data_IF_435807576034
#
_entry.id   IF_435807576034
#
_cell.length_a   1.000
_cell.length_b   1.000
_cell.length_c   1.000
_cell.angle_alpha   90.00
_cell.angle_beta   90.00
_cell.angle_gamma   90.00
#
_symmetry.space_group_name_H-M   'P 1'
#
loop_
_entity.id
_entity.type
_entity.pdbx_description
1 polymer ?
#
# COMPACT_ATOMS: atom_id res chain seq x y z
N UNK A 1 21.55 -25.80 -31.07
CA UNK A 1 20.19 -25.74 -30.33
C UNK A 1 19.23 -26.13 -30.95
N UNK A 2 18.21 -26.67 -30.75
CA UNK A 2 17.11 -27.69 -31.27
C UNK A 2 16.06 -26.60 -31.57
N UNK A 3 15.44 -26.03 -32.70
CA UNK A 3 14.45 -25.43 -33.27
C UNK A 3 13.25 -25.88 -32.18
N UNK A 4 13.02 -26.83 -32.13
CA UNK A 4 11.87 -27.29 -31.03
C UNK A 4 12.26 -26.07 -29.83
N UNK A 5 13.23 -26.93 -29.19
CA UNK A 5 13.40 -26.28 -28.21
C UNK A 5 13.14 -24.72 -27.73
N UNK A 6 13.92 -23.79 -29.12
CA UNK A 6 13.65 -22.53 -29.14
C UNK A 6 12.13 -22.02 -29.21
N UNK A 7 11.28 -22.93 -29.89
CA UNK A 7 10.10 -22.75 -30.18
C UNK A 7 8.73 -23.47 -28.52
N UNK A 8 9.25 -23.62 -28.15
CA UNK A 8 8.38 -24.50 -26.51
C UNK A 8 8.90 -23.27 -25.44
N UNK A 9 10.34 -22.87 -25.69
CA UNK A 9 10.79 -21.78 -24.80
C UNK A 9 10.20 -20.33 -25.47
N UNK A 10 10.12 -20.26 -26.49
CA UNK A 10 9.10 -18.95 -27.21
C UNK A 10 7.67 -18.89 -26.46
N UNK A 11 7.27 -20.07 -26.65
CA UNK A 11 5.44 -20.49 -26.34
C UNK A 11 5.27 -19.82 -25.12
N UNK A 12 6.19 -20.61 -23.61
CA UNK A 12 5.95 -19.92 -22.66
C UNK A 12 6.23 -18.80 -22.64
N UNK A 13 7.13 -18.43 -22.77
CA UNK A 13 7.71 -16.74 -22.75
C UNK A 13 6.38 -15.71 -23.03
N UNK A 14 5.54 -16.32 -24.54
CA UNK A 14 4.70 -15.47 -24.67
C UNK A 14 3.52 -15.81 -24.02
N UNK A 15 3.32 -16.65 -23.16
CA UNK A 15 1.64 -16.97 -22.91
C UNK A 15 2.19 -16.12 -21.30
N UNK A 16 3.13 -16.28 -20.65
CA UNK A 16 4.00 -15.52 -19.38
C UNK A 16 4.10 -13.81 -19.62
N UNK A 17 4.27 -13.57 -20.88
CA UNK A 17 4.03 -12.58 -21.56
C UNK A 17 2.77 -11.74 -21.62
N UNK A 18 1.38 -12.75 -21.92
CA UNK A 18 0.56 -12.03 -22.06
C UNK A 18 -0.33 -12.30 -20.79
N UNK A 19 -0.26 -12.74 -19.86
CA UNK A 19 -0.27 -12.75 -18.69
C UNK A 19 0.29 -12.01 -17.73
N UNK A 20 1.11 -11.42 -17.77
CA UNK A 20 2.24 -9.92 -17.21
C UNK A 20 1.81 -9.04 -17.95
N UNK A 21 1.10 -9.25 -19.46
CA UNK A 21 0.39 -7.82 -19.74
C UNK A 21 -0.91 -7.53 -19.45
N UNK A 22 -2.20 -9.23 -19.20
CA UNK A 22 -3.28 -8.54 -18.78
C UNK A 22 -2.90 -8.11 -17.19
N UNK A 23 -2.03 -8.52 -16.17
CA UNK A 23 -2.06 -8.13 -15.12
C UNK A 23 -1.53 -6.22 -14.85
N UNK A 24 -0.80 -6.40 -16.08
CA UNK A 24 -0.65 -4.88 -16.13
C UNK A 24 -1.35 -3.76 -16.60
N UNK A 25 -1.92 -4.29 -17.40
CA UNK A 25 -3.32 -3.71 -18.37
C UNK A 25 -4.13 -3.38 -17.02
N UNK A 26 -4.77 -4.16 -16.71
CA UNK A 26 -5.74 -4.22 -15.69
C UNK A 26 -5.70 -3.48 -14.08
N UNK A 27 -4.26 -3.48 -14.11
CA UNK A 27 -3.87 -2.56 -12.60
C UNK A 27 -3.91 -1.12 -13.27
N UNK A 28 -3.17 -0.88 -14.20
CA UNK A 28 -3.15 0.77 -15.45
C UNK A 28 -4.73 1.20 -15.32
N UNK A 29 -5.64 0.33 -15.84
CA UNK A 29 -6.62 0.82 -15.79
C UNK A 29 -7.81 1.37 -14.25
N UNK A 30 -7.27 0.20 -13.19
CA UNK A 30 -7.61 0.44 -12.09
C UNK A 30 -7.32 1.69 -11.56
N UNK A 31 -5.77 2.38 -11.54
CA UNK A 31 -4.96 2.95 -11.11
C UNK A 31 -5.29 4.80 -12.19
N UNK A 32 -5.48 4.40 -13.21
CA UNK A 32 -6.44 5.89 -14.01
C UNK A 32 -8.05 6.34 -13.43
N UNK A 33 -8.66 5.23 -13.32
CA UNK A 33 -9.86 5.58 -12.48
C UNK A 33 -9.61 6.55 -11.02
N UNK A 34 -9.06 5.87 -10.40
CA UNK A 34 -8.56 6.22 -8.93
C UNK A 34 -8.18 7.54 -9.38
N UNK A 35 -7.31 7.67 -9.88
CA UNK A 35 -6.62 9.17 -10.54
C UNK A 35 -7.85 10.22 -10.85
N UNK A 36 -8.17 9.98 -11.42
CA UNK A 36 -9.52 10.78 -12.24
C UNK A 36 -10.19 11.17 -10.95
N UNK A 37 -10.95 10.10 -10.27
CA UNK A 37 -11.74 10.63 -9.10
C UNK A 37 -10.67 11.63 -7.99
N UNK A 38 -9.50 11.04 -7.43
CA UNK A 38 -8.98 12.01 -6.94
C UNK A 38 -8.56 13.35 -7.79
N UNK A 39 -8.19 13.85 -8.93
CA UNK A 39 -7.95 14.75 -9.80
C UNK A 39 -9.49 15.34 -9.64
N UNK A 40 -10.50 15.27 -9.49
CA UNK A 40 -11.91 15.82 -9.91
C UNK A 40 -12.48 16.06 -8.31
N UNK A 41 -12.34 15.53 -7.16
CA UNK A 41 -11.89 15.24 -5.73
C UNK A 41 -11.31 16.30 -4.96
N UNK A 42 -10.05 16.83 -5.89
CA UNK A 42 -9.59 18.30 -5.39
C UNK A 42 -9.30 19.20 -6.21
N UNK A 43 -10.40 19.29 -7.74
CA UNK A 43 -10.84 20.36 -7.96
C UNK A 43 -11.71 20.72 -7.22
N UNK A 44 -13.06 20.06 -6.84
CA UNK A 44 -14.21 20.32 -6.17
C UNK A 44 -13.63 20.47 -4.35
N UNK A 45 -12.39 20.41 -3.74
CA UNK A 45 -12.36 20.79 -2.39
C UNK A 45 -11.55 22.33 -2.80
N UNK A 46 -10.91 22.52 -4.33
CA UNK A 46 -10.67 23.75 -4.46
C UNK A 46 -11.37 24.70 -5.06
N UNK A 47 -12.43 24.62 -5.71
CA UNK A 47 -13.73 25.06 -5.42
C UNK A 47 -14.46 25.83 -4.46
N UNK A 48 -14.44 25.03 -3.37
CA UNK A 48 -15.33 25.03 -2.03
C UNK A 48 -14.34 26.08 -1.29
N UNK A 49 -13.70 25.79 -1.20
CA UNK A 49 -11.96 26.55 -0.25
C UNK A 49 -12.14 28.15 -1.64
N UNK A 50 -12.76 28.44 -2.79
CA UNK A 50 -12.62 29.74 -3.65
C UNK A 50 -14.30 29.62 -2.84
N UNK A 51 -15.28 29.22 -2.73
CA UNK A 51 -16.47 29.65 -2.50
C UNK A 51 -15.92 30.31 -1.26
N UNK A 52 -15.33 29.26 0.09
CA UNK A 52 -15.39 29.24 1.03
C UNK A 52 -14.75 31.08 1.14
N UNK A 53 -13.75 31.15 0.48
CA UNK A 53 -12.94 32.99 0.66
C UNK A 53 -13.63 33.76 0.33
N UNK A 54 -14.56 33.75 -0.23
CA UNK A 54 -15.82 34.86 -0.12
C UNK A 54 -16.88 34.85 0.68
N UNK A 55 -17.26 33.94 1.22
CA UNK A 55 -18.69 33.38 1.77
C UNK A 55 -18.67 34.75 2.69
N UNK A 56 -19.88 35.44 3.11
CA UNK A 56 -20.38 36.17 3.60
C UNK A 56 -20.88 35.30 5.37
N UNK A 57 -20.92 35.07 6.13
CA UNK A 57 -21.15 34.54 7.90
C UNK A 57 -22.71 34.01 7.28
N UNK A 58 -23.71 34.89 7.00
CA UNK A 58 -25.11 34.42 6.73
C UNK A 58 -25.26 33.13 5.63
N UNK A 59 -24.74 33.02 4.55
CA UNK A 59 -24.33 31.84 3.78
C UNK A 59 -23.21 30.62 3.96
N UNK A 60 -22.42 30.94 4.95
CA UNK A 60 -21.33 29.85 5.20
C UNK A 60 -22.36 28.54 5.50
N UNK A 61 -23.65 28.05 5.66
CA UNK A 61 -24.04 26.94 5.69
C UNK A 61 -24.23 26.00 4.70
N UNK A 62 -24.37 26.79 3.79
CA UNK A 62 -24.55 25.87 2.45
C UNK A 62 -23.02 25.74 1.72
N UNK A 63 -21.79 26.43 1.85
CA UNK A 63 -20.79 26.20 1.47
C UNK A 63 -19.67 24.79 3.08
N UNK A 64 -20.25 25.41 3.72
CA UNK A 64 -19.88 23.95 4.67
C UNK A 64 -20.78 22.82 4.38
N UNK A 65 -22.32 22.67 3.86
CA UNK A 65 -22.57 21.48 3.52
C UNK A 65 -22.07 21.00 2.17
N UNK A 66 -21.64 21.73 0.97
CA UNK A 66 -20.99 21.09 0.41
C UNK A 66 -20.00 20.76 0.92
N UNK A 67 -18.91 20.99 1.63
CA UNK A 67 -17.57 20.82 1.84
C UNK A 67 -17.87 19.52 2.87
N UNK A 68 -18.83 18.96 3.36
CA UNK A 68 -19.19 17.69 4.57
C UNK A 68 -19.42 16.94 3.34
N UNK A 69 -19.55 17.26 2.10
CA UNK A 69 -19.88 15.76 1.11
C UNK A 69 -18.55 15.23 0.40
N UNK A 70 -17.78 16.06 0.49
CA UNK A 70 -16.49 15.81 0.06
C UNK A 70 -15.31 15.43 0.82
N UNK A 71 -15.14 15.44 2.62
CA UNK A 71 -14.58 14.54 3.22
C UNK A 71 -14.93 13.43 4.17
N UNK A 72 -13.94 13.04 4.62
CA UNK A 72 -14.54 11.96 5.19
C UNK A 72 -15.26 11.48 6.35
N UNK A 73 -16.61 11.23 6.06
CA UNK A 73 -17.58 11.55 7.10
C UNK A 73 -16.84 10.18 8.47
N UNK A 74 -16.39 9.32 8.56
CA UNK A 74 -15.54 8.79 9.49
C UNK A 74 -15.02 9.60 10.63
N UNK A 75 -14.55 11.14 10.15
CA UNK A 75 -13.63 11.69 11.19
C UNK A 75 -15.25 12.64 11.95
N UNK A 76 -16.47 12.53 11.47
CA UNK A 76 -17.28 13.29 12.69
C UNK A 76 -17.52 12.07 13.85
N UNK A 77 -16.97 11.10 14.23
CA UNK A 77 -17.20 10.24 15.01
C UNK A 77 -15.74 9.84 15.78
N UNK A 78 -15.09 10.33 15.22
CA UNK A 78 -13.24 9.81 15.53
C UNK A 78 -12.41 10.98 16.23
N UNK A 79 -11.33 10.83 16.94
CA UNK A 79 -10.41 11.83 16.78
C UNK A 79 -9.33 12.15 16.06
N UNK A 80 -9.10 10.75 14.78
CA UNK A 80 -8.35 10.58 14.21
C UNK A 80 -8.61 11.12 13.00
N UNK A 81 -7.23 12.29 12.70
CA UNK A 81 -6.73 12.98 11.67
C UNK A 81 -6.65 12.69 10.70
N UNK A 82 -6.34 11.26 10.61
CA UNK A 82 -6.14 10.90 8.85
C UNK A 82 -7.67 10.26 8.55
N UNK A 83 -8.91 10.63 9.02
CA UNK A 83 -10.04 10.59 8.60
C UNK A 83 -11.06 12.12 8.95
N UNK A 84 -10.30 13.17 8.72
CA UNK A 84 -10.78 14.46 8.80
C UNK A 84 -11.21 14.86 9.58
N UNK A 85 -11.24 14.40 10.93
CA UNK A 85 -11.48 14.73 12.10
C UNK A 85 -11.35 16.61 12.70
N UNK A 86 -10.05 16.44 12.36
CA UNK A 86 -10.05 18.16 12.50
C UNK A 86 -10.96 19.21 11.60
N UNK A 87 -11.13 18.84 10.90
CA UNK A 87 -11.79 19.54 9.90
C UNK A 87 -13.24 19.64 9.84
N UNK A 88 -14.25 18.23 10.35
CA UNK A 88 -15.19 18.21 10.99
C UNK A 88 -15.76 19.02 12.25
N UNK A 89 -14.56 19.30 13.60
CA UNK A 89 -14.53 20.30 14.70
C UNK A 89 -14.68 21.27 13.78
N UNK A 90 -13.45 22.02 12.85
CA UNK A 90 -13.37 23.18 12.73
C UNK A 90 -14.99 23.47 12.09
N UNK A 91 -15.63 22.78 10.81
CA UNK A 91 -16.84 23.01 10.40
C UNK A 91 -18.05 23.49 11.74
N UNK A 92 -17.61 22.52 12.66
CA UNK A 92 -18.64 22.70 13.75
C UNK A 92 -18.36 24.29 14.71
N UNK A 93 -17.08 24.35 15.03
CA UNK A 93 -16.65 25.99 15.36
C UNK A 93 -17.85 26.88 14.59
N UNK A 94 -17.34 26.63 13.09
CA UNK A 94 -17.59 28.17 12.46
C UNK A 94 -19.23 27.61 12.14
N UNK A 95 -20.12 26.67 12.41
CA UNK A 95 -21.32 26.60 12.42
C UNK A 95 -21.80 27.24 13.72
N UNK A 96 -21.75 27.14 14.85
CA UNK A 96 -21.69 28.20 16.17
C UNK A 96 -20.97 29.04 16.78
N UNK A 97 -20.14 29.37 15.41
CA UNK A 97 -19.61 30.56 16.48
C UNK A 97 -20.44 31.96 16.04
N UNK A 98 -19.79 33.23 16.41
CA UNK A 98 -20.20 34.18 16.69
C UNK A 98 -19.73 35.18 15.13
N UNK A 99 -20.17 36.43 15.00
CA UNK A 99 -19.98 36.78 13.51
C UNK A 99 -18.61 37.25 13.57
N UNK A 100 -17.89 37.92 14.64
CA UNK A 100 -16.97 38.35 14.65
C UNK A 100 -15.58 37.54 15.21
N UNK A 101 -15.88 36.03 15.30
CA UNK A 101 -14.69 34.89 14.91
C UNK A 101 -15.13 34.50 14.11
N UNK A 102 -16.01 34.55 12.51
CA UNK A 102 -15.89 33.91 11.55
C UNK A 102 -14.81 34.20 10.25
N UNK A 103 -14.42 35.03 10.44
CA UNK A 103 -13.27 35.23 9.23
C UNK A 103 -11.94 34.53 9.92
N UNK A 104 -11.36 34.37 11.25
CA UNK A 104 -10.74 33.69 11.99
C UNK A 104 -10.70 32.32 11.56
N UNK A 105 -11.77 31.67 11.90
CA UNK A 105 -12.06 30.05 12.40
C UNK A 105 -12.56 29.79 10.23
N UNK A 106 -13.21 30.51 9.39
CA UNK A 106 -13.17 30.83 8.05
C UNK A 106 -11.24 30.03 7.37
N UNK A 107 -10.23 30.93 8.19
CA UNK A 107 -9.16 31.13 7.61
C UNK A 107 -8.06 29.77 7.62
N UNK A 108 -8.90 29.38 9.22
CA UNK A 108 -7.99 28.09 9.84
C UNK A 108 -8.53 27.12 8.93
N UNK A 109 -10.53 26.85 8.72
CA UNK A 109 -10.85 25.65 7.63
C UNK A 109 -9.55 25.67 6.19
N UNK A 110 -9.81 27.05 6.13
CA UNK A 110 -8.73 27.04 4.63
C UNK A 110 -7.55 26.97 4.77
N UNK A 111 -6.71 27.00 5.53
CA UNK A 111 -5.80 26.04 6.00
C UNK A 111 -5.64 24.47 5.89
N UNK A 112 -6.70 24.22 6.68
CA UNK A 112 -6.45 22.82 7.08
C UNK A 112 -7.26 21.62 5.80
N UNK A 113 -8.00 22.42 4.89
CA UNK A 113 -8.16 22.23 3.49
C UNK A 113 -6.84 22.00 2.30
N UNK A 114 -6.26 23.24 2.79
CA UNK A 114 -5.08 23.31 1.77
C UNK A 114 -3.90 22.46 2.34
N UNK A 115 -3.77 22.20 3.38
CA UNK A 115 -3.14 20.67 3.92
C UNK A 115 -3.51 19.50 3.36
N UNK A 116 -4.87 19.15 3.38
CA UNK A 116 -5.10 18.45 2.95
C UNK A 116 -5.07 17.74 1.35
N UNK A 117 -5.66 19.46 0.47
CA UNK A 117 -5.21 18.61 -0.56
C UNK A 117 -3.31 18.78 -1.19
N UNK A 118 -2.78 19.69 -0.61
CA UNK A 118 -0.74 18.84 -0.50
C UNK A 118 -0.76 17.79 0.49
N UNK A 119 -1.17 16.88 1.19
CA UNK A 119 -0.57 15.55 1.63
C UNK A 119 -1.62 14.74 0.64
N UNK A 120 -3.02 14.94 0.18
CA UNK A 120 -3.26 14.20 -0.88
C UNK A 120 -2.17 14.05 -2.23
N UNK A 121 -1.86 15.31 -2.38
CA UNK A 121 -0.96 14.90 -3.48
C UNK A 121 0.96 14.63 -3.31
N UNK A 122 1.19 14.75 -2.35
CA UNK A 122 2.62 14.10 -1.95
C UNK A 122 1.78 12.58 -2.29
N UNK A 123 1.15 12.26 -1.47
CA UNK A 123 0.85 10.51 -1.52
C UNK A 123 0.69 9.84 -2.57
N UNK A 124 -0.36 10.70 -3.84
CA UNK A 124 -0.12 10.48 -5.11
C UNK A 124 1.25 10.42 -5.84
N UNK A 125 1.78 11.25 -5.40
CA UNK A 125 3.21 11.31 -5.99
C UNK A 125 4.12 10.06 -5.94
N UNK A 126 3.65 9.32 -4.29
CA UNK A 126 4.90 8.38 -3.92
C UNK A 126 3.89 7.11 -4.37
N UNK A 127 2.49 7.26 -4.13
CA UNK A 127 2.10 5.78 -5.05
C UNK A 127 2.33 5.32 -6.06
N UNK A 128 2.62 6.53 -7.22
CA UNK A 128 3.73 6.78 -8.57
C UNK A 128 5.05 5.86 -8.68
N UNK A 129 5.46 6.76 -7.35
CA UNK A 129 6.82 5.84 -7.22
C UNK A 129 7.20 4.90 -6.77
N UNK A 130 6.29 4.23 -6.18
CA UNK A 130 6.26 3.42 -5.09
C UNK A 130 5.97 1.98 -6.16
N UNK A 131 5.28 2.09 -6.99
CA UNK A 131 3.98 0.76 -7.98
C UNK A 131 5.33 0.04 -8.65
N UNK A 132 7.00 0.76 -9.07
CA UNK A 132 7.40 0.14 -9.91
C UNK A 132 7.76 -1.12 -8.24
N UNK A 133 8.10 -0.50 -7.03
CA UNK A 133 8.35 -1.37 -6.19
C UNK A 133 8.01 -2.49 -5.92
N UNK A 134 6.73 -2.11 -5.87
CA UNK A 134 5.00 -3.17 -5.80
C UNK A 134 5.55 -4.51 -6.84
N UNK A 135 5.89 -4.29 -8.42
CA UNK A 135 6.48 -5.06 -9.23
C UNK A 135 7.21 -5.66 -8.78
N UNK A 136 8.50 -4.85 -8.64
CA UNK A 136 9.62 -5.63 -7.78
C UNK A 136 9.65 -6.90 -7.01
N UNK A 137 8.85 -6.43 -5.99
CA UNK A 137 8.09 -7.49 -4.90
C UNK A 137 7.17 -8.95 -5.48
N UNK A 138 6.48 -8.28 -6.31
CA UNK A 138 5.87 -9.53 -7.02
C UNK A 138 6.89 -10.11 -7.88
N UNK A 139 7.55 -9.88 -8.58
CA UNK A 139 8.26 -10.72 -9.46
C UNK A 139 9.74 -11.67 -9.10
N UNK A 140 10.03 -10.91 -7.43
CA UNK A 140 10.83 -11.59 -6.81
C UNK A 140 10.06 -12.93 -6.18
N UNK A 141 8.78 -12.41 -5.18
CA UNK A 141 7.79 -13.47 -4.81
C UNK A 141 7.60 -15.19 -5.83
N UNK A 142 7.32 -14.44 -7.49
CA UNK A 142 7.12 -15.52 -7.91
C UNK A 142 8.64 -16.38 -8.81
N UNK A 143 9.47 -15.55 -8.61
CA UNK A 143 10.91 -16.51 -8.48
C UNK A 143 11.17 -17.07 -7.56
N UNK A 144 11.06 -16.86 -6.24
CA UNK A 144 11.08 -17.77 -5.13
C UNK A 144 9.85 -18.85 -4.77
N UNK A 145 8.99 -18.90 -5.48
CA UNK A 145 8.07 -19.92 -5.57
C UNK A 145 8.93 -21.42 -6.47
N UNK A 146 9.47 -20.26 -7.76
CA UNK A 146 9.84 -21.49 -8.33
C UNK A 146 11.24 -22.02 -8.18
N UNK A 147 12.34 -21.32 -7.22
CA UNK A 147 13.85 -21.71 -7.04
C UNK A 147 13.28 -22.89 -5.63
N UNK A 148 11.89 -22.35 -4.87
CA UNK A 148 11.86 -23.37 -3.77
C UNK A 148 11.74 -24.59 -4.42
N UNK A 149 11.03 -24.52 -5.44
CA UNK A 149 10.55 -25.71 -6.15
C UNK A 149 10.98 -27.03 -6.71
N UNK A 150 12.21 -25.73 -7.41
CA UNK A 150 13.69 -26.52 -8.26
C UNK A 150 14.36 -27.60 -6.78
N UNK A 151 14.80 -26.36 -5.57
CA UNK A 151 15.17 -26.79 -4.89
C UNK A 151 14.96 -28.19 -3.73
N UNK A 152 13.90 -28.03 -4.21
CA UNK A 152 13.15 -29.45 -3.69
C UNK A 152 13.00 -30.79 -4.30
N UNK A 153 13.07 -30.52 -5.62
CA UNK A 153 13.55 -31.19 -6.48
C UNK A 153 15.03 -31.56 -6.52
N UNK A 154 15.59 -30.96 -6.20
CA UNK A 154 16.91 -31.58 -5.64
C UNK A 154 17.71 -32.24 -4.44
N UNK A 155 16.81 -31.55 -3.25
CA UNK A 155 16.96 -32.19 -2.11
C UNK A 155 16.33 -33.82 -2.31
N UNK A 156 15.63 -33.79 -2.92
CA UNK A 156 14.84 -35.37 -2.88
C UNK A 156 15.76 -36.35 -4.16
N UNK A 157 17.14 -35.88 -4.38
CA UNK A 157 17.84 -36.37 -5.41
C UNK A 157 17.46 -36.65 -6.88
N UNK A 158 15.94 -35.78 -7.13
CA UNK A 158 15.87 -35.52 -8.43
C UNK A 158 16.55 -35.39 -9.29
N UNK A 159 16.99 -36.22 -10.43
CA UNK A 159 17.82 -35.07 -11.81
C UNK A 159 17.63 -34.30 -12.69
N UNK A 160 17.29 -33.66 -12.41
CA UNK A 160 16.72 -32.10 -13.47
C UNK A 160 16.43 -31.96 -14.79
N UNK A 161 17.92 -33.23 -15.34
CA UNK A 161 17.81 -33.94 -16.32
C UNK A 161 17.54 -35.11 -17.07
N UNK A 162 16.73 -35.42 -16.09
CA UNK A 162 15.97 -36.64 -16.63
C UNK A 162 14.15 -36.77 -16.76
N UNK A 163 13.40 -36.15 -17.74
CA UNK A 163 12.24 -35.66 -17.91
C UNK A 163 10.90 -36.83 -17.22
N UNK A 164 11.86 -38.14 -17.54
CA UNK A 164 10.81 -39.21 -16.37
C UNK A 164 11.06 -38.84 -14.60
N UNK A 165 12.08 -38.68 -14.36
CA UNK A 165 12.20 -38.47 -13.31
C UNK A 165 11.39 -37.16 -12.36
N UNK A 166 11.76 -36.26 -13.66
CA UNK A 166 10.94 -34.83 -13.36
C UNK A 166 9.88 -35.15 -13.44
N UNK A 167 9.51 -35.96 -14.30
CA UNK A 167 7.44 -35.70 -14.39
C UNK A 167 7.45 -36.65 -12.70
N UNK A 168 8.09 -37.48 -12.72
CA UNK A 168 7.55 -38.45 -10.94
C UNK A 168 7.74 -37.60 -10.02
N UNK A 169 8.70 -36.83 -9.96
CA UNK A 169 9.07 -35.86 -8.87
C UNK A 169 7.98 -34.83 -8.93
N UNK A 170 7.26 -34.10 -9.86
CA UNK A 170 6.52 -33.17 -10.14
C UNK A 170 4.86 -33.76 -9.49
N UNK A 171 4.52 -35.31 -9.95
CA UNK A 171 3.36 -36.14 -9.36
C UNK A 171 3.53 -35.96 -7.67
N UNK A 172 4.79 -36.48 -7.29
CA UNK A 172 5.62 -36.83 -5.61
C UNK A 172 5.32 -35.37 -4.81
N UNK A 173 5.57 -34.58 -5.31
CA UNK A 173 5.67 -33.29 -4.65
C UNK A 173 4.85 -32.01 -4.89
N UNK A 174 3.85 -32.36 -6.10
CA UNK A 174 2.79 -31.36 -6.25
C UNK A 174 1.85 -30.92 -5.18
N UNK A 175 1.30 -32.21 -4.54
CA UNK A 175 0.28 -31.69 -3.48
C UNK A 175 0.35 -31.46 -2.49
N UNK A 176 1.77 -31.83 -1.74
CA UNK A 176 2.26 -31.31 -0.48
C UNK A 176 2.96 -29.37 -1.15
N UNK A 177 3.07 -29.37 -2.40
CA UNK A 177 3.50 -27.95 -2.53
C UNK A 177 2.22 -26.82 -2.86
N UNK A 178 1.23 -27.60 -3.34
CA UNK A 178 -0.27 -26.86 -3.40
C UNK A 178 -0.79 -26.69 -2.20
N UNK A 179 -0.52 -27.49 -1.37
CA UNK A 179 -1.10 -27.49 -0.02
C UNK A 179 -0.10 -26.19 0.68
N UNK A 180 1.51 -26.03 0.37
CA UNK A 180 1.84 -24.72 0.89
C UNK A 180 1.57 -23.63 0.01
N UNK A 181 1.05 -23.96 -0.80
CA UNK A 181 1.12 -22.59 -1.67
C UNK A 181 0.07 -22.17 -1.12
N UNK A 182 -1.40 -22.66 -1.30
CA UNK A 182 -2.36 -22.59 -0.97
C UNK A 182 -2.10 -22.25 0.71
N UNK A 183 -1.49 -22.04 1.53
CA UNK A 183 -1.77 -21.92 2.96
C UNK A 183 -0.54 -20.19 2.44
N UNK A 184 0.22 -19.87 1.93
CA UNK A 184 1.17 -18.97 1.78
C UNK A 184 0.10 -18.00 1.08
N UNK A 185 -0.71 -18.44 0.24
CA UNK A 185 -1.80 -17.39 -0.50
C UNK A 185 -2.85 -17.04 0.63
N UNK A 186 -3.39 -17.78 1.52
CA UNK A 186 -3.98 -18.16 2.20
C UNK A 186 -3.52 -17.07 3.93
N UNK A 187 -2.46 -17.52 4.03
CA UNK A 187 -1.65 -16.54 5.04
C UNK A 187 -1.67 -15.09 4.33
N UNK A 188 -1.14 -14.64 2.69
CA UNK A 188 -1.14 -13.32 2.59
C UNK A 188 -2.58 -12.83 2.38
N UNK A 189 -3.75 -13.30 2.33
CA UNK A 189 -4.77 -13.15 1.77
C UNK A 189 -5.45 -12.40 3.25
N UNK A 190 -4.76 -12.99 4.38
CA UNK A 190 -5.41 -12.83 5.70
C UNK A 190 -4.59 -11.74 6.56
N UNK A 191 -3.41 -11.14 5.84
CA UNK A 191 -2.85 -10.31 6.08
C UNK A 191 -3.29 -8.97 5.82
N UNK A 192 -3.23 -9.39 4.35
CA UNK A 192 -3.76 -7.81 3.48
C UNK A 192 -4.69 -7.66 4.14
N UNK A 193 -5.98 -8.45 4.83
CA UNK A 193 -7.41 -8.08 5.39
C UNK A 193 -7.06 -7.43 6.81
N UNK A 194 -6.44 -8.08 7.52
CA UNK A 194 -5.87 -7.30 9.00
C UNK A 194 -5.09 -6.23 8.50
N UNK A 195 -4.10 -5.85 7.47
CA UNK A 195 -3.91 -4.82 7.19
C UNK A 195 -4.50 -3.47 6.67
N UNK A 196 -6.00 -4.09 6.66
CA UNK A 196 -6.83 -3.02 5.71
C UNK A 196 -7.70 -2.26 7.20
N UNK A 197 -7.44 -3.60 8.27
CA UNK A 197 -8.42 -2.64 9.88
C UNK A 197 -7.61 -2.21 10.62
N UNK A 198 -5.88 -2.18 10.45
CA UNK A 198 -4.79 -1.83 11.54
C UNK A 198 -4.22 -0.92 10.47
N UNK A 199 -4.88 0.39 10.99
CA UNK A 199 -4.40 1.39 10.31
C UNK A 199 -2.83 2.32 11.50
N UNK A 200 -1.78 1.91 11.11
CA UNK A 200 -0.48 2.31 12.26
C UNK A 200 0.28 1.20 12.76
N UNK A 201 -0.20 0.09 13.27
CA UNK A 201 0.40 -1.50 13.02
C UNK A 201 0.69 -2.00 11.80
N UNK A 202 0.28 -1.76 10.93
CA UNK A 202 1.13 -2.06 9.64
C UNK A 202 2.73 -2.76 9.81
N UNK A 203 3.42 -1.44 10.51
CA UNK A 203 4.66 -1.61 10.52
C UNK A 203 5.00 -2.11 11.80
N UNK A 204 4.43 -2.51 12.87
CA UNK A 204 4.95 -3.08 13.78
C UNK A 204 4.77 -4.88 13.35
N UNK A 205 3.65 -4.43 12.29
CA UNK A 205 3.60 -6.60 11.93
C UNK A 205 4.11 -6.76 10.84
N UNK A 206 4.31 -5.68 9.67
CA UNK A 206 5.71 -6.21 9.13
C UNK A 206 7.07 -6.22 9.64
N UNK A 207 7.25 -5.27 10.77
CA UNK A 207 8.93 -5.77 11.10
C UNK A 207 8.78 -7.33 11.64
N UNK A 208 7.50 -7.53 12.20
CA UNK A 208 7.30 -8.93 12.89
C UNK A 208 7.78 -9.93 12.12
N UNK A 209 7.08 -10.03 11.02
CA UNK A 209 6.98 -10.92 9.42
C UNK A 209 8.44 -11.12 9.23
N UNK A 210 9.21 -9.89 9.17
CA UNK A 210 10.45 -9.98 8.61
C UNK A 210 11.39 -10.05 9.24
N UNK A 211 11.42 -9.96 10.60
CA UNK A 211 12.22 -10.98 11.49
C UNK A 211 12.04 -12.30 11.78
N UNK A 212 10.56 -12.58 11.89
CA UNK A 212 10.50 -13.81 11.83
C UNK A 212 10.79 -15.04 10.56
N UNK A 213 10.91 -14.22 9.37
CA UNK A 213 11.55 -15.08 8.26
C UNK A 213 12.66 -14.87 8.02
N UNK A 214 13.41 -14.04 8.74
CA UNK A 214 15.19 -13.91 9.17
C UNK A 214 15.47 -15.02 9.93
N UNK A 215 14.63 -15.20 11.21
CA UNK A 215 14.80 -16.03 12.02
C UNK A 215 15.04 -17.48 11.91
N UNK A 216 13.51 -17.46 11.14
CA UNK A 216 13.51 -18.95 10.18
C UNK A 216 14.29 -19.45 9.02
N UNK A 217 15.17 -18.72 8.68
CA UNK A 217 16.15 -18.51 7.57
C UNK A 217 17.45 -19.18 7.77
N UNK A 218 17.55 -18.23 9.16
CA UNK A 218 18.91 -18.83 10.12
C UNK A 218 18.88 -19.93 10.85
N UNK A 219 17.75 -20.41 11.18
CA UNK A 219 17.47 -21.91 11.51
C UNK A 219 17.55 -22.80 10.69
N UNK A 220 17.03 -22.47 9.38
CA UNK A 220 17.14 -24.05 8.09
C UNK A 220 18.26 -23.80 7.91
N UNK A 221 19.30 -22.73 7.87
CA UNK A 221 20.64 -22.62 7.20
C UNK A 221 21.82 -22.97 8.33
N UNK A 222 21.64 -23.14 9.94
CA UNK A 222 22.15 -23.94 10.64
C UNK A 222 22.77 -25.45 10.89
N UNK A 223 23.70 -25.66 10.35
CA UNK A 223 23.75 -27.28 10.07
C UNK A 223 23.32 -27.72 8.76
N UNK A 224 22.44 -27.41 7.91
CA UNK A 224 22.13 -28.14 6.39
C UNK A 224 22.81 -27.67 5.60
N UNK A 225 23.56 -28.38 4.72
CA UNK A 225 23.67 -28.11 2.83
C UNK A 225 22.66 -27.30 2.06
N UNK A 226 22.29 -26.28 2.53
CA UNK A 226 20.89 -26.16 2.01
C UNK A 226 21.37 -26.41 0.03
N UNK A 227 20.62 -26.33 -1.12
CA UNK A 227 20.35 -26.47 -2.30
C UNK A 227 20.44 -25.20 -2.73
N UNK A 228 21.75 -24.44 -3.46
CA UNK A 228 21.38 -22.84 -4.00
C UNK A 228 20.18 -21.61 -4.16
N UNK A 229 19.37 -22.95 -4.87
CA UNK A 229 18.11 -22.94 -5.23
C UNK A 229 17.38 -22.27 -3.75
N UNK A 230 17.36 -23.08 -2.75
CA UNK A 230 16.38 -22.77 -1.48
C UNK A 230 16.92 -21.32 -1.29
N UNK A 231 18.36 -21.48 -0.83
CA UNK A 231 19.15 -20.05 -0.36
C UNK A 231 18.79 -18.81 -1.15
N UNK A 232 18.50 -19.22 -2.85
CA UNK A 232 18.58 -17.67 -3.72
C UNK A 232 16.67 -17.75 -3.25
N UNK A 233 15.67 -18.49 -2.82
CA UNK A 233 14.96 -18.81 -2.72
C UNK A 233 14.19 -17.54 -1.54
N UNK A 234 15.00 -18.11 -0.35
CA UNK A 234 15.42 -17.48 0.85
C UNK A 234 15.44 -15.60 0.44
N UNK A 235 16.74 -15.60 0.09
CA UNK A 235 17.33 -14.33 -0.18
C UNK A 235 15.98 -13.38 -0.46
N UNK A 236 15.05 -13.63 -1.74
CA UNK A 236 14.15 -12.91 -2.42
C UNK A 236 13.17 -12.68 -1.42
N UNK A 237 12.85 -14.14 -0.59
CA UNK A 237 11.56 -13.32 0.38
C UNK A 237 11.84 -12.37 1.25
N UNK A 238 13.39 -12.32 1.57
CA UNK A 238 13.76 -11.36 2.71
C UNK A 238 13.80 -10.13 1.99
N UNK A 239 14.50 -9.95 0.55
CA UNK A 239 14.36 -8.60 -0.51
C UNK A 239 13.17 -7.54 -0.44
N UNK A 240 12.18 -8.85 -0.39
CA UNK A 240 11.02 -8.38 -0.56
C UNK A 240 10.25 -8.12 0.15
N UNK A 241 10.25 -8.76 1.30
CA UNK A 241 9.87 -8.05 2.85
C UNK A 241 10.45 -7.02 3.69
N UNK A 242 11.52 -6.79 3.27
CA UNK A 242 12.49 -5.24 3.53
C UNK A 242 11.72 -4.47 2.30
N UNK A 243 11.79 -4.36 1.15
CA UNK A 243 11.21 -3.34 -0.04
C UNK A 243 9.89 -3.17 1.01
N UNK A 244 8.96 -4.24 0.88
CA UNK A 244 7.48 -3.49 1.86
C UNK A 244 8.01 -3.13 2.83
N UNK A 245 8.46 -3.12 3.52
CA UNK A 245 8.60 -2.32 4.82
C UNK A 245 9.31 -1.47 4.64
N UNK A 246 9.59 -0.70 3.64
CA UNK A 246 10.68 0.60 3.27
C UNK A 246 9.51 1.31 3.03
N UNK A 247 8.28 0.71 1.99
CA UNK A 247 6.77 1.27 1.72
C UNK A 247 6.25 1.43 2.57
N UNK A 248 5.99 0.89 3.37
CA UNK A 248 5.30 0.89 4.45
C UNK A 248 5.20 2.20 5.63
N UNK A 249 6.81 2.11 5.93
CA UNK A 249 7.56 3.23 6.72
C UNK A 249 7.03 4.24 6.26
N UNK A 250 7.58 4.51 4.42
CA UNK A 250 7.15 5.57 4.00
C UNK A 250 5.69 6.41 4.43
N UNK A 251 4.94 5.62 4.43
CA UNK A 251 3.19 5.69 4.64
C UNK A 251 3.41 6.39 5.58
N UNK A 252 3.79 5.84 6.69
CA UNK A 252 3.44 6.01 8.35
C UNK A 252 4.14 7.28 8.60
N UNK A 253 5.64 7.69 7.93
CA UNK A 253 6.11 9.01 8.07
C UNK A 253 5.31 9.92 7.27
N UNK A 254 4.48 9.61 6.82
CA UNK A 254 3.70 10.88 5.72
C UNK A 254 2.62 11.17 7.31
N UNK A 255 2.00 10.22 7.33
CA UNK A 255 0.45 10.32 8.56
C UNK A 255 0.93 10.69 9.53
N UNK A 256 2.24 10.23 9.75
CA UNK A 256 2.71 11.29 11.08
C UNK A 256 3.40 13.18 10.76
N UNK A 257 4.03 13.43 9.68
CA UNK A 257 3.63 14.50 8.98
C UNK A 257 2.77 15.24 9.04
N UNK A 258 1.58 15.08 8.56
CA UNK A 258 0.43 15.34 8.27
C UNK A 258 -0.26 15.35 9.84
N UNK A 259 -0.54 14.73 10.44
CA UNK A 259 -0.83 15.12 12.09
C UNK A 259 0.11 16.52 12.73
N UNK A 260 1.52 16.23 12.81
CA UNK A 260 2.22 17.52 13.50
C UNK A 260 1.99 18.51 12.74
N UNK A 261 1.35 18.70 10.91
CA UNK A 261 1.23 19.88 10.93
C UNK A 261 -0.52 20.88 11.57
N UNK A 262 -1.13 19.39 11.05
CA UNK A 262 -2.15 19.53 11.86
C UNK A 262 -2.26 20.62 13.97
N UNK A 263 -1.60 19.90 14.40
CA UNK A 263 -1.40 19.94 15.69
C UNK A 263 -0.82 21.20 15.75
N UNK A 264 0.15 21.93 14.94
CA UNK A 264 0.73 22.84 14.36
C UNK A 264 -0.13 24.30 14.38
N UNK A 265 -1.22 24.24 13.74
CA UNK A 265 -2.64 24.57 13.08
C UNK A 265 -2.93 25.22 14.34
N UNK A 266 -3.52 23.86 15.04
CA UNK A 266 -3.89 24.10 16.34
C UNK A 266 -3.45 24.80 17.50
N UNK A 267 -1.95 24.62 17.51
CA UNK A 267 -1.37 25.04 18.79
C UNK A 267 -1.48 26.50 18.26
N UNK A 268 -0.96 27.31 17.25
CA UNK A 268 -1.25 28.79 17.40
C UNK A 268 -2.16 29.37 17.99
N UNK A 269 -3.46 28.86 18.29
CA UNK A 269 -4.63 29.58 19.09
C UNK A 269 -3.70 30.04 20.62
N UNK A 270 -3.17 29.08 21.01
CA UNK A 270 -2.56 29.39 22.47
C UNK A 270 -1.38 30.66 22.57
N UNK A 271 -1.17 30.69 21.85
CA UNK A 271 0.08 31.47 21.81
C UNK A 271 -0.50 32.94 21.79
N UNK A 272 -1.65 33.32 20.71
CA UNK A 272 -1.89 34.16 20.35
C UNK A 272 -3.15 34.77 21.11
N UNK A 273 -3.15 34.50 22.45
CA UNK A 273 -4.03 34.62 23.42
C UNK A 273 -3.62 35.44 24.67
N UNK A 274 -2.03 35.63 24.62
CA UNK A 274 -1.51 36.77 25.52
C UNK A 274 -1.36 38.33 25.62
#
# INVERSE_FOLDING_TARGET
MDFQIVMELSAVATIIGVIVSYFTFHKTSKLSYITQERKEWRADIRKIVDELEVCPFSKKKRVLTKLKTRINTYGKLTEDVGKDSHIWKQIEIIENCRVKEYEKQKDKLILFLSLLLKDDWERAKKEVIGEPAKGIITVCLSFAIIFSWIGIFQANGINIRDVKEVQKGIIYTSPGMILIIMGLIGCFLMINVLKQHCEGEIVVIDVIWTMALIFGVLILTFGNKLSIFIQAAIGMIIFSGVLSLLLDIGKYVQGKRYKSYVDKIKGDEKSGSK
#
